data_IF_363204317300
#
_entry.id   IF_363204317300
#
_cell.length_a   1.000
_cell.length_b   1.000
_cell.length_c   1.000
_cell.angle_alpha   90.00
_cell.angle_beta   90.00
_cell.angle_gamma   90.00
#
_symmetry.space_group_name_H-M   'P 1'
#
loop_
_entity.id
_entity.type
_entity.pdbx_description
1 polymer ?
#
# COMPACT_ATOMS: atom_id res chain seq x y z
N UNK A 1 57.62 36.14 7.31
CA UNK A 1 56.39 34.97 8.18
C UNK A 1 55.31 35.18 7.41
N UNK A 2 54.71 33.93 7.15
CA UNK A 2 53.96 33.31 6.18
C UNK A 2 52.39 33.64 7.09
N UNK A 3 51.76 34.40 5.92
CA UNK A 3 50.03 33.98 6.82
C UNK A 3 48.90 33.16 6.43
N UNK A 4 48.69 32.46 8.10
CA UNK A 4 48.71 31.08 8.40
C UNK A 4 46.97 30.98 8.10
N UNK A 5 47.12 30.34 7.02
CA UNK A 5 45.49 29.67 6.66
C UNK A 5 45.19 28.95 8.11
N UNK A 6 44.60 29.47 8.36
CA UNK A 6 43.02 28.80 9.73
C UNK A 6 41.77 29.60 9.72
N UNK A 7 40.95 28.14 9.02
CA UNK A 7 39.69 27.99 9.55
C UNK A 7 38.98 27.34 8.59
N UNK A 8 39.69 26.26 8.11
CA UNK A 8 38.12 24.87 6.82
C UNK A 8 38.50 23.63 7.83
N UNK A 9 37.42 23.75 9.09
CA UNK A 9 37.76 22.58 9.94
C UNK A 9 35.79 22.51 10.62
N UNK A 10 35.13 22.92 9.53
CA UNK A 10 33.66 22.46 10.28
C UNK A 10 33.25 20.97 9.87
N UNK A 11 34.27 20.37 11.07
CA UNK A 11 34.35 19.11 11.21
C UNK A 11 32.36 17.95 11.02
N UNK A 12 32.59 17.37 10.08
CA UNK A 12 31.69 16.14 10.03
C UNK A 12 31.96 15.82 11.25
N UNK A 13 30.52 15.79 12.18
CA UNK A 13 30.56 14.66 12.94
C UNK A 13 28.93 13.88 13.16
N UNK A 14 28.48 13.38 12.32
CA UNK A 14 27.99 12.16 11.66
C UNK A 14 28.41 11.31 12.90
N UNK A 15 28.37 11.40 13.90
CA UNK A 15 27.93 10.15 15.27
C UNK A 15 27.10 9.12 14.68
N UNK A 16 27.52 7.85 14.09
CA UNK A 16 26.27 6.81 13.80
C UNK A 16 25.08 7.10 14.86
N UNK A 17 25.46 7.20 15.87
CA UNK A 17 24.22 7.39 16.77
C UNK A 17 23.29 8.33 16.80
N UNK A 18 23.65 9.67 16.42
CA UNK A 18 22.80 10.66 15.85
C UNK A 18 21.54 10.79 14.59
N UNK A 19 22.93 9.78 13.17
CA UNK A 19 21.98 9.77 12.53
C UNK A 19 20.63 8.63 12.71
N UNK A 20 20.93 7.59 13.11
CA UNK A 20 19.55 7.03 13.45
C UNK A 20 18.48 7.59 14.80
N UNK A 21 18.99 8.67 15.51
CA UNK A 21 17.70 9.54 16.28
C UNK A 21 17.09 10.17 15.22
N UNK A 22 17.69 10.74 14.16
CA UNK A 22 17.15 11.92 13.44
C UNK A 22 16.64 11.19 12.26
N UNK A 23 17.58 9.77 11.78
CA UNK A 23 15.94 9.27 10.92
C UNK A 23 14.67 8.73 11.76
N UNK A 24 15.07 8.24 12.81
CA UNK A 24 13.72 7.84 13.81
C UNK A 24 12.93 9.20 13.88
N UNK A 25 13.22 10.38 14.16
CA UNK A 25 12.33 11.36 14.17
C UNK A 25 12.01 12.01 12.63
N UNK A 26 12.36 12.06 11.74
CA UNK A 26 12.18 12.45 10.55
C UNK A 26 11.13 11.18 9.74
N UNK A 27 11.18 9.72 10.35
CA UNK A 27 10.24 8.97 10.20
C UNK A 27 8.83 9.21 10.68
N UNK A 28 9.03 9.55 12.42
CA UNK A 28 8.31 9.58 12.86
C UNK A 28 7.31 11.00 12.07
N UNK A 29 7.53 11.98 11.88
CA UNK A 29 7.41 13.30 11.53
C UNK A 29 6.83 13.08 9.53
N UNK A 30 7.04 11.98 8.76
CA UNK A 30 6.45 11.50 7.85
C UNK A 30 5.16 10.62 8.32
N UNK A 31 5.29 9.92 8.91
CA UNK A 31 3.82 8.87 9.13
C UNK A 31 3.18 9.81 9.99
N UNK A 32 3.28 11.01 10.28
CA UNK A 32 2.19 12.31 10.76
C UNK A 32 1.57 13.18 9.92
N UNK A 33 2.70 13.18 9.01
CA UNK A 33 2.83 14.11 7.68
C UNK A 33 1.50 14.65 7.29
N UNK A 34 0.91 13.34 6.91
CA UNK A 34 -0.28 13.03 6.10
C UNK A 34 -1.33 12.49 7.00
N UNK A 35 -1.91 13.43 7.60
CA UNK A 35 -3.54 13.28 8.19
C UNK A 35 -4.40 12.72 6.95
N UNK A 36 -4.48 11.46 6.80
CA UNK A 36 -5.08 10.48 6.06
C UNK A 36 -6.63 10.89 7.15
N UNK A 37 -7.55 10.98 6.35
CA UNK A 37 -9.08 10.29 6.95
C UNK A 37 -8.95 8.78 7.01
N UNK A 38 -9.77 8.23 8.21
CA UNK A 38 -10.01 6.89 7.92
C UNK A 38 -10.38 6.33 7.28
N UNK A 39 -11.28 6.71 6.26
CA UNK A 39 -11.53 6.31 4.82
C UNK A 39 -11.41 5.97 3.49
N UNK A 40 -10.09 7.42 3.81
CA UNK A 40 -9.37 7.01 2.61
C UNK A 40 -8.34 6.37 2.91
N UNK A 41 -7.83 6.25 3.74
CA UNK A 41 -6.29 5.42 4.53
C UNK A 41 -6.36 3.69 4.03
N UNK A 42 -6.04 3.82 3.12
CA UNK A 42 -5.63 2.40 2.19
C UNK A 42 -4.49 1.65 2.81
N UNK A 43 -4.34 2.21 3.81
CA UNK A 43 -2.98 1.58 4.95
C UNK A 43 -3.58 0.72 5.87
N UNK A 44 -4.38 0.63 6.24
CA UNK A 44 -5.76 0.18 6.88
C UNK A 44 -6.60 -0.92 6.45
N UNK A 45 -5.88 -1.61 5.27
CA UNK A 45 -6.57 -2.51 4.21
C UNK A 45 -7.28 -3.72 5.15
N UNK A 46 -7.31 -3.95 6.22
CA UNK A 46 -7.44 -5.12 6.93
C UNK A 46 -9.09 -4.65 7.10
N UNK A 47 -9.78 -3.76 6.76
CA UNK A 47 -11.09 -3.46 7.18
C UNK A 47 -12.05 -4.08 5.96
N UNK A 48 -11.41 -3.12 4.83
CA UNK A 48 -11.84 -2.85 3.18
C UNK A 48 -12.02 -4.50 2.96
N UNK A 49 -11.23 -5.31 3.21
CA UNK A 49 -10.72 -6.37 2.75
C UNK A 49 -11.53 -7.72 3.38
N UNK A 50 -12.52 -7.24 4.44
CA UNK A 50 -13.52 -7.85 5.82
C UNK A 50 -14.89 -7.25 5.62
N UNK A 51 -14.87 -6.16 4.77
CA UNK A 51 -16.37 -5.64 4.75
C UNK A 51 -16.94 -5.68 2.76
N UNK A 52 -18.16 -6.26 3.13
CA UNK A 52 -18.76 -6.75 1.63
C UNK A 52 -18.69 -5.19 0.98
N UNK A 53 -19.24 -5.39 -0.50
CA UNK A 53 -18.87 -4.40 -1.67
C UNK A 53 -19.99 -3.77 -1.42
N UNK A 54 -19.82 -2.32 -1.44
CA UNK A 54 -21.45 -1.31 -1.46
C UNK A 54 -22.32 -1.42 -1.88
N UNK A 55 -22.44 -2.07 -3.33
CA UNK A 55 -23.24 -2.50 -5.11
C UNK A 55 -23.40 -4.43 -4.52
N UNK A 56 -23.52 -4.89 -3.51
CA UNK A 56 -23.76 -6.11 -3.49
C UNK A 56 -25.14 -5.91 -3.56
N UNK A 57 -25.84 -5.07 -2.82
CA UNK A 57 -27.13 -5.17 -2.83
C UNK A 57 -27.76 -4.90 -4.19
N UNK A 58 -27.12 -4.21 -4.96
CA UNK A 58 -27.47 -3.46 -6.40
C UNK A 58 -27.08 -4.19 -7.60
N UNK A 59 -25.94 -4.82 -7.75
CA UNK A 59 -25.29 -5.97 -8.92
C UNK A 59 -25.14 -6.94 -8.30
N UNK A 60 -25.48 -8.12 -9.07
CA UNK A 60 -25.40 -9.69 -8.40
C UNK A 60 -24.10 -10.03 -8.63
N UNK A 61 -23.08 -9.81 -9.58
CA UNK A 61 -22.16 -9.85 -9.51
C UNK A 61 -20.79 -9.09 -8.49
N UNK A 62 -21.54 -7.93 -7.98
CA UNK A 62 -20.78 -7.43 -6.44
C UNK A 62 -21.33 -8.25 -5.11
N UNK A 63 -21.88 -9.10 -5.35
CA UNK A 63 -22.65 -9.89 -3.99
C UNK A 63 -21.38 -10.85 -4.01
N UNK A 64 -21.46 -10.88 -2.50
CA UNK A 64 -19.78 -11.96 -2.00
C UNK A 64 -18.10 -11.30 -1.90
N UNK A 65 -18.43 -10.11 -3.35
CA UNK A 65 -17.08 -9.64 -3.21
C UNK A 65 -16.61 -8.61 -2.30
N UNK A 66 -15.18 -8.23 -1.50
CA UNK A 66 -15.12 -7.33 -0.64
C UNK A 66 -15.03 -5.99 -1.50
N UNK A 67 -15.07 -5.25 -0.78
CA UNK A 67 -14.83 -3.34 -1.05
C UNK A 67 -13.35 -3.84 -1.63
N UNK A 68 -12.48 -4.24 -1.45
CA UNK A 68 -11.10 -4.27 -2.17
C UNK A 68 -11.57 -5.02 -3.48
N UNK A 69 -11.89 -6.41 -3.48
CA UNK A 69 -11.77 -6.97 -4.71
C UNK A 69 -13.05 -6.15 -5.83
N UNK A 70 -14.47 -5.57 -5.06
CA UNK A 70 -14.85 -5.15 -5.90
C UNK A 70 -13.93 -3.68 -6.88
N UNK A 71 -12.81 -2.81 -5.62
CA UNK A 71 -12.29 -2.23 -6.69
C UNK A 71 -11.28 -2.35 -7.81
N UNK A 72 -10.86 -3.95 -7.61
CA UNK A 72 -9.91 -4.00 -8.25
C UNK A 72 -10.65 -5.03 -9.41
N UNK A 73 -12.08 -5.29 -9.52
CA UNK A 73 -12.67 -6.20 -10.21
C UNK A 73 -12.31 -5.68 -11.92
N UNK A 74 -12.20 -4.65 -12.30
CA UNK A 74 -12.33 -3.74 -13.65
C UNK A 74 -10.50 -4.55 -14.17
N UNK A 75 -9.96 -4.72 -12.96
CA UNK A 75 -8.65 -5.39 -13.85
C UNK A 75 -8.16 -6.57 -13.75
N UNK A 76 -8.86 -6.58 -12.94
CA UNK A 76 -8.81 -8.66 -12.77
C UNK A 76 -9.99 -9.39 -14.37
N UNK A 77 -10.67 -8.51 -14.34
CA UNK A 77 -11.61 -9.10 -15.52
C UNK A 77 -10.74 -8.52 -17.11
N UNK A 78 -9.83 -7.56 -16.91
CA UNK A 78 -8.88 -7.07 -18.19
C UNK A 78 -8.12 -7.90 -18.08
N UNK A 79 -7.20 -8.61 -17.06
CA UNK A 79 -6.26 -9.63 -16.43
C UNK A 79 -6.75 -10.80 -17.79
N UNK A 80 -7.99 -10.75 -17.93
CA UNK A 80 -8.68 -12.29 -18.43
C UNK A 80 -9.04 -13.20 -17.30
N UNK A 81 -9.56 -12.63 -15.73
CA UNK A 81 -10.38 -13.51 -14.60
C UNK A 81 -11.53 -13.83 -15.23
N UNK A 82 -12.06 -14.72 -15.19
CA UNK A 82 -13.40 -15.54 -15.58
C UNK A 82 -14.32 -14.81 -15.05
N UNK A 83 -15.52 -14.19 -16.02
CA UNK A 83 -16.47 -12.64 -15.32
C UNK A 83 -17.44 -13.70 -15.33
N UNK A 84 -17.60 -15.22 -15.94
CA UNK A 84 -18.74 -15.81 -15.87
C UNK A 84 -18.97 -17.62 -14.72
N UNK A 85 -19.74 -17.72 -14.14
CA UNK A 85 -19.90 -18.88 -13.35
C UNK A 85 -19.43 -20.28 -14.12
N UNK A 86 -19.40 -20.01 -15.61
CA UNK A 86 -19.08 -20.98 -16.52
C UNK A 86 -17.36 -21.32 -16.46
N UNK A 87 -16.97 -19.79 -16.83
CA UNK A 87 -15.31 -19.65 -16.64
C UNK A 87 -14.92 -19.86 -15.15
N UNK A 88 -15.31 -19.36 -14.48
CA UNK A 88 -14.81 -20.15 -12.95
C UNK A 88 -14.49 -21.46 -12.45
N UNK A 89 -15.86 -21.98 -13.29
CA UNK A 89 -15.89 -23.19 -13.12
C UNK A 89 -14.92 -23.99 -13.81
N UNK A 90 -14.67 -23.70 -14.94
CA UNK A 90 -13.21 -24.15 -16.25
C UNK A 90 -12.01 -23.70 -15.51
N UNK A 91 -11.69 -22.82 -14.60
CA UNK A 91 -10.70 -22.17 -14.19
C UNK A 91 -10.37 -23.25 -12.97
N UNK A 92 -11.18 -23.55 -12.29
CA UNK A 92 -11.04 -24.35 -10.99
C UNK A 92 -10.41 -25.69 -11.55
N UNK A 93 -11.07 -26.16 -12.78
CA UNK A 93 -10.51 -27.24 -12.91
C UNK A 93 -9.11 -27.68 -13.99
N UNK A 94 -8.88 -26.55 -14.35
CA UNK A 94 -7.78 -26.31 -14.96
C UNK A 94 -6.77 -26.07 -13.93
N UNK A 95 -7.10 -25.23 -12.49
CA UNK A 95 -5.73 -25.19 -11.49
C UNK A 95 -5.70 -26.72 -10.70
N UNK A 96 -6.86 -27.30 -10.66
CA UNK A 96 -7.03 -28.74 -10.37
C UNK A 96 -5.86 -29.84 -11.48
N UNK A 97 -5.69 -29.54 -12.39
CA UNK A 97 -4.88 -30.64 -13.22
C UNK A 97 -3.29 -29.87 -13.50
N UNK A 98 -2.80 -28.93 -12.69
CA UNK A 98 -1.16 -28.37 -12.40
C UNK A 98 -0.85 -29.04 -11.19
#
# INVERSE_FOLDING_TARGET
MKRSMMNLISGTLLSAGGAVLVMAACNKRQKDSAETWEDTDMRNSKKIDQMESVDADKVPEEKGLTQLDSTYRSEWIANGFPQTHKEMKELEKEGQKS
#
